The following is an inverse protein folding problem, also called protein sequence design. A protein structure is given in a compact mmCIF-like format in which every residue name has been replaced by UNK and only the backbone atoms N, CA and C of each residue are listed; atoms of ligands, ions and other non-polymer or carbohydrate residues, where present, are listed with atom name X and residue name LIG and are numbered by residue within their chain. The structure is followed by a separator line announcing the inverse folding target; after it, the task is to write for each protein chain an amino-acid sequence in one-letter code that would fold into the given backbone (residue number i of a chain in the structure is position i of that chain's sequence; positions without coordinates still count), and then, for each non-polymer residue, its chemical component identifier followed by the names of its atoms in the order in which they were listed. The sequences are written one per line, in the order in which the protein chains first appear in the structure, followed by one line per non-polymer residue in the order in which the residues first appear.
data_IF_697733598031
#
_entry.id   IF_697733598031
#
_cell.length_a   1.000
_cell.length_b   1.000
_cell.length_c   1.000
_cell.angle_alpha   90.00
_cell.angle_beta   90.00
_cell.angle_gamma   90.00
#
_symmetry.space_group_name_H-M   'P 1'
#
loop_
_entity.id
_entity.type
_entity.pdbx_description
1 polymer ?
#
# COMPACT_ATOMS: atom_id res chain seq x y z
N UNK A 1 16.11 1.52 5.02
CA UNK A 1 15.31 3.07 4.85
C UNK A 1 13.24 2.42 3.98
N UNK A 2 12.82 2.53 4.68
CA UNK A 2 11.33 2.57 4.21
C UNK A 2 11.48 3.79 3.35
N UNK A 3 10.54 3.85 1.60
CA UNK A 3 10.20 5.33 1.44
C UNK A 3 8.38 4.55 1.52
N UNK A 4 7.94 5.74 1.64
CA UNK A 4 6.64 6.21 1.55
C UNK A 4 5.86 7.49 1.08
N UNK A 5 5.39 6.93 0.07
CA UNK A 5 5.17 8.16 -1.33
C UNK A 5 3.34 8.11 -0.67
N UNK A 6 2.40 9.28 -0.44
CA UNK A 6 1.22 8.71 -0.01
C UNK A 6 0.81 9.91 -1.52
N UNK A 7 0.04 8.74 -2.31
CA UNK A 7 -0.30 9.65 -3.88
C UNK A 7 -1.77 10.28 -3.76
N UNK A 8 -2.50 9.50 -2.66
CA UNK A 8 -3.91 10.08 -2.53
C UNK A 8 -4.57 9.60 -1.29
N UNK A 9 -5.68 10.00 -0.58
CA UNK A 9 -6.49 9.56 0.80
C UNK A 9 -6.09 7.63 -0.07
N UNK A 10 -6.40 7.29 -1.15
CA UNK A 10 -6.74 6.07 -1.40
C UNK A 10 -5.75 5.56 -1.78
N UNK A 11 -4.56 5.80 -2.18
CA UNK A 11 -3.51 5.20 -2.69
C UNK A 11 -2.23 5.48 -2.31
N UNK A 12 -1.10 4.51 -2.27
CA UNK A 12 0.28 5.17 -1.33
C UNK A 12 1.29 4.01 -2.41
N UNK A 13 2.20 4.57 -2.08
CA UNK A 13 3.58 3.57 -2.55
C UNK A 13 4.15 3.21 -1.37
N UNK A 14 4.75 2.09 -1.08
CA UNK A 14 6.51 1.84 -0.30
C UNK A 14 6.88 1.21 -0.86
N UNK A 15 8.57 1.86 -0.81
CA UNK A 15 9.57 1.02 -1.31
C UNK A 15 10.36 0.40 0.22
N UNK A 16 10.38 -0.77 0.02
CA UNK A 16 11.13 -1.81 0.97
C UNK A 16 11.86 -2.86 0.74
N UNK A 17 13.15 -2.84 1.17
CA UNK A 17 13.58 -4.10 1.05
C UNK A 17 14.24 -4.69 -0.31
N UNK A 18 14.06 -3.67 -1.31
CA UNK A 18 13.64 -4.13 -2.90
C UNK A 18 12.48 -4.48 -3.39
N UNK A 19 11.29 -4.47 -2.60
CA UNK A 19 9.59 -4.67 -2.91
C UNK A 19 9.40 -3.20 -2.71
N UNK A 20 8.60 -3.25 -4.34
CA UNK A 20 8.17 -1.94 -4.58
C UNK A 20 6.27 -2.04 -4.35
N UNK A 21 5.66 -1.55 -3.43
CA UNK A 21 4.36 -2.00 -2.84
C UNK A 21 3.23 -0.55 -3.49
N UNK A 22 2.53 -0.97 -4.34
CA UNK A 22 1.48 0.02 -4.21
C UNK A 22 0.27 -0.67 -3.80
N UNK A 23 -0.36 0.17 -3.01
CA UNK A 23 -1.53 -0.15 -2.11
C UNK A 23 -3.28 0.85 -2.61
N UNK A 24 -3.96 0.29 -2.82
CA UNK A 24 -5.15 1.42 -3.72
C UNK A 24 -6.25 0.95 -2.94
N UNK A 25 -6.98 1.68 -2.67
CA UNK A 25 -8.31 1.42 -1.82
C UNK A 25 -9.22 1.76 -3.51
N UNK A 26 -9.98 0.15 -3.70
CA UNK A 26 -11.09 0.20 -4.44
C UNK A 26 -12.74 0.63 -3.94
N UNK A 27 -13.38 0.94 -5.29
CA UNK A 27 -14.43 1.15 -5.16
C UNK A 27 -15.71 0.36 -4.26
N UNK A 28 -15.18 -0.89 -4.75
CA UNK A 28 -15.96 -1.84 -3.39
C UNK A 28 -15.79 -1.86 -1.99
N UNK A 29 -14.75 -0.91 -1.68
CA UNK A 29 -14.53 -0.79 -0.57
C UNK A 29 -13.18 -1.79 -0.11
N UNK A 30 -12.68 -2.58 -0.99
CA UNK A 30 -11.60 -3.43 -0.75
C UNK A 30 -10.20 -3.01 -0.88
N UNK A 31 -8.97 -3.28 -0.53
CA UNK A 31 -7.89 -3.17 -0.57
C UNK A 31 -6.51 -3.89 -1.62
N UNK A 32 -6.82 -3.45 -2.75
CA UNK A 32 -5.94 -3.71 -3.41
C UNK A 32 -4.16 -3.40 -3.76
N UNK A 33 -3.55 -4.60 -3.24
CA UNK A 33 -2.20 -4.41 -3.35
C UNK A 33 -1.32 -4.96 -4.43
N UNK A 34 -0.51 -4.50 -4.78
CA UNK A 34 0.39 -4.82 -6.06
C UNK A 34 1.86 -4.52 -5.61
N UNK A 35 2.66 -6.05 -6.07
CA UNK A 35 3.77 -6.01 -5.27
C UNK A 35 4.50 -6.66 -6.15
N UNK A 36 5.40 -4.97 -6.45
CA UNK A 36 6.97 -5.86 -7.48
C UNK A 36 8.61 -6.35 -7.06
N UNK A 37 8.93 -7.39 -7.15
CA UNK A 37 10.37 -7.34 -6.42
C UNK A 37 11.03 -7.92 -7.58
N UNK A 38 12.15 -8.13 -7.16
CA UNK A 38 13.73 -8.45 -8.23
C UNK A 38 12.96 -9.85 -9.07
N UNK A 39 12.20 -10.83 -8.63
CA UNK A 39 11.44 -11.74 -9.74
C UNK A 39 10.70 -11.60 -10.75
N UNK A 40 9.45 -10.43 -9.87
CA UNK A 40 8.70 -10.28 -10.71
C UNK A 40 9.20 -9.66 -11.77
N UNK A 41 10.28 -8.46 -11.54
CA UNK A 41 10.73 -7.83 -12.46
C UNK A 41 12.02 -9.01 -13.41
N UNK A 42 12.25 -9.90 -13.27
CA UNK A 42 12.70 -10.87 -13.96
C UNK A 42 12.16 -11.18 -14.75
N UNK A 43 10.75 -12.42 -14.20
CA UNK A 43 10.17 -13.49 -14.84
C UNK A 43 9.31 -12.71 -15.52
N UNK A 44 8.69 -12.03 -15.09
CA UNK A 44 7.35 -11.45 -15.84
C UNK A 44 7.02 -9.80 -16.22
N UNK A 45 8.72 -9.11 -16.46
CA UNK A 45 8.90 -8.15 -17.16
C UNK A 45 8.22 -7.27 -16.39
N UNK A 46 8.60 -7.21 -14.75
CA UNK A 46 7.76 -5.93 -14.25
C UNK A 46 6.44 -5.66 -13.85
N UNK A 47 5.87 -6.95 -14.70
CA UNK A 47 4.13 -7.15 -14.28
C UNK A 47 3.71 -8.06 -13.29
N UNK A 48 3.00 -7.42 -12.32
CA UNK A 48 2.31 -7.98 -11.08
C UNK A 48 1.21 -7.86 -11.15
N UNK A 49 0.43 -8.57 -10.92
CA UNK A 49 -1.29 -8.55 -10.34
C UNK A 49 -1.35 -8.18 -9.04
N UNK A 50 -2.60 -6.98 -8.89
CA UNK A 50 -3.20 -6.78 -7.74
C UNK A 50 -3.88 -7.61 -6.92
N UNK A 51 -3.11 -7.64 -5.59
CA UNK A 51 -4.26 -9.20 -4.82
C UNK A 51 -5.31 -8.03 -4.16
N UNK A 52 -6.59 -8.56 -3.65
CA UNK A 52 -7.39 -7.63 -2.98
C UNK A 52 -7.21 -8.51 -1.51
N UNK A 53 -8.18 -7.62 -0.53
CA UNK A 53 -7.94 -7.21 0.97
C UNK A 53 -9.31 -7.33 1.33
N UNK A 54 -9.74 -7.70 1.80
CA UNK A 54 -11.14 -7.11 2.55
C UNK A 54 -11.21 -5.62 4.16
N UNK A 55 -9.74 -5.76 4.11
CA UNK A 55 -8.97 -5.08 5.23
C UNK A 55 -7.53 -4.72 5.06
N UNK A 56 -7.33 -3.60 5.37
CA UNK A 56 -5.85 -3.34 6.24
C UNK A 56 -4.89 -3.69 6.97
N UNK A 57 -5.99 -4.24 8.19
CA UNK A 57 -5.37 -5.14 9.03
C UNK A 57 -4.79 -6.56 8.44
N UNK A 58 -5.75 -7.03 7.12
CA UNK A 58 -5.29 -8.35 6.40
C UNK A 58 -4.17 -8.05 5.68
N UNK A 59 -4.06 -6.70 4.98
CA UNK A 59 -2.42 -6.23 4.28
C UNK A 59 -1.55 -6.31 5.16
N UNK A 60 -1.54 -5.96 6.70
CA UNK A 60 -0.58 -5.71 7.12
C UNK A 60 -0.13 -7.01 7.48
N UNK A 61 -1.02 -8.25 8.13
CA UNK A 61 -0.57 -9.39 8.47
C UNK A 61 0.09 -9.96 7.43
N UNK A 62 -0.57 -9.96 6.10
CA UNK A 62 0.17 -10.62 5.42
C UNK A 62 1.55 -10.12 4.74
N UNK A 63 1.94 -8.08 4.90
CA UNK A 63 3.09 -7.76 4.84
C UNK A 63 3.79 -7.44 5.95
N UNK A 64 4.29 -7.82 6.24
CA UNK A 64 5.45 -7.21 7.64
C UNK A 64 5.51 -5.50 7.59
N UNK A 65 6.10 -5.29 5.93
CA UNK A 65 6.92 -4.15 5.82
C UNK A 65 5.74 -2.99 5.74
N UNK A 66 4.43 -3.63 5.52
CA UNK A 66 3.30 -2.52 5.97
C UNK A 66 2.82 -2.44 6.98
N UNK A 67 3.30 -2.97 8.05
CA UNK A 67 2.51 -3.14 9.51
C UNK A 67 2.55 -1.45 9.78
N UNK A 68 1.77 -1.18 10.37
CA UNK A 68 1.48 0.31 10.73
C UNK A 68 0.84 1.01 9.81
N UNK A 69 0.38 0.91 8.65
CA UNK A 69 0.10 1.64 7.74
C UNK A 69 -1.37 2.46 7.93
N UNK A 70 -2.32 1.56 8.43
CA UNK A 70 -3.89 2.04 8.94
C UNK A 70 -2.86 3.04 9.98
N UNK A 71 -2.27 3.21 10.65
CA UNK A 71 -2.35 4.21 11.73
C UNK A 71 -2.26 5.29 10.86
N UNK A 72 -1.20 5.17 9.83
CA UNK A 72 -0.68 6.74 9.06
C UNK A 72 -1.70 7.04 8.38
N UNK A 73 -3.02 6.31 7.84
CA UNK A 73 -3.60 6.56 7.28
C UNK A 73 -4.71 7.58 7.96
N UNK A 74 -5.14 7.11 9.50
CA UNK A 74 -5.65 7.53 10.10
C UNK A 74 -5.37 9.11 10.22
N UNK A 75 -4.26 9.57 10.77
CA UNK A 75 -3.44 10.74 11.10
C UNK A 75 -3.84 11.43 9.58
N UNK A 76 -3.30 10.99 8.63
CA UNK A 76 -3.61 11.87 7.27
C UNK A 76 -4.63 12.29 7.29
N UNK A 77 -5.99 11.24 7.59
CA UNK A 77 -7.30 11.63 7.42
C UNK A 77 -7.67 12.80 8.54
N UNK A 78 -6.84 12.58 9.72
CA UNK A 78 -7.33 13.34 10.64
C UNK A 78 -6.68 14.61 10.72
N UNK A 79 -5.18 15.16 9.90
CA UNK A 79 -4.65 16.19 9.51
C UNK A 79 -6.04 17.22 8.80
N UNK A 80 -6.44 16.37 7.46
CA UNK A 80 -7.09 17.12 6.76
C UNK A 80 -8.73 18.21 7.40
N UNK A 81 -8.66 17.37 9.01
CA UNK A 81 -10.01 18.33 9.30
C UNK A 81 -9.79 19.43 9.83
N UNK A 82 -8.90 20.06 9.53
CA UNK A 82 -7.83 21.18 10.41
C UNK A 82 -8.38 22.23 9.81
N UNK A 83 -9.11 22.34 8.60
CA UNK A 83 -9.51 23.74 8.04
C UNK A 83 -10.94 23.76 7.77
N UNK A 84 -11.28 24.89 8.89
CA UNK A 84 -12.66 24.71 8.75
C UNK A 84 -13.00 26.33 8.94
#
# INVERSE_FOLDING_TARGET
MKNLDVISENKFKLSARGCHFTIERQCNGKWSVIVINASVRAYSNGIAFPVEYDSLDDVEKRYKSLKGISSILKDLDSSKQVIH
#
